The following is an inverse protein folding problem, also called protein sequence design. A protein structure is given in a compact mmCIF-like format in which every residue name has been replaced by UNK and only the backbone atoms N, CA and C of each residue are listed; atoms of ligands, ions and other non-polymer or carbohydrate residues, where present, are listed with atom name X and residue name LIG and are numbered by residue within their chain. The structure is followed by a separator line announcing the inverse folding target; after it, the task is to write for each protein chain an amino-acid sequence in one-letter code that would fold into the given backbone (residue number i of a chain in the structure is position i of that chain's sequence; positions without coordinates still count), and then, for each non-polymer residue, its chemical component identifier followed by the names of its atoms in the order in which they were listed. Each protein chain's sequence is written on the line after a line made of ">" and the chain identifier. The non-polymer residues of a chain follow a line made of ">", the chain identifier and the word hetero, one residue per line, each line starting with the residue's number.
data_IF_088109680304
#
_entry.id   IF_088109680304
#
_cell.length_a   1.000
_cell.length_b   1.000
_cell.length_c   1.000
_cell.angle_alpha   90.00
_cell.angle_beta   90.00
_cell.angle_gamma   90.00
#
_symmetry.space_group_name_H-M   'P 1'
#
loop_
_entity.id
_entity.type
_entity.pdbx_description
1 polymer ?
#
# COMPACT_ATOMS: atom_id res chain seq x y z
N UNK A 1 68.62 10.82 16.68
CA UNK A 1 67.78 11.28 16.54
C UNK A 1 66.80 10.14 16.50
N UNK A 2 66.21 11.22 17.68
CA UNK A 2 64.98 10.27 18.65
C UNK A 2 63.28 11.38 17.38
N UNK A 3 62.72 10.01 16.39
CA UNK A 3 61.74 10.53 15.55
C UNK A 3 60.47 10.49 16.56
N UNK A 4 59.68 11.32 17.14
CA UNK A 4 58.59 11.12 17.61
C UNK A 4 57.61 11.29 16.70
N UNK A 5 57.18 10.09 16.64
CA UNK A 5 55.97 9.10 15.71
C UNK A 5 55.04 8.95 16.15
N UNK A 6 54.75 8.18 17.09
CA UNK A 6 53.85 7.72 18.02
C UNK A 6 52.61 8.57 17.84
N UNK A 7 52.67 10.22 18.23
CA UNK A 7 51.35 10.44 18.37
C UNK A 7 50.43 10.80 17.17
N UNK A 8 51.33 10.88 16.19
CA UNK A 8 51.01 11.39 14.33
C UNK A 8 50.41 10.22 14.33
N UNK A 9 50.71 9.20 14.31
CA UNK A 9 50.23 7.72 13.86
C UNK A 9 48.84 7.54 14.76
N UNK A 10 48.40 7.48 15.83
CA UNK A 10 47.22 7.77 16.81
C UNK A 10 46.49 8.21 15.92
N UNK A 11 46.36 9.63 15.79
CA UNK A 11 45.79 10.64 15.87
C UNK A 11 45.15 9.92 13.92
N UNK A 12 46.45 9.25 12.76
CA UNK A 12 45.73 9.10 11.74
C UNK A 12 44.56 7.84 11.67
N UNK A 13 44.93 7.32 12.70
CA UNK A 13 44.21 6.37 13.18
C UNK A 13 42.97 6.49 13.80
N UNK A 14 42.86 7.42 13.74
CA UNK A 14 41.57 8.11 15.03
C UNK A 14 40.73 8.80 13.88
N UNK A 15 40.93 9.51 12.59
CA UNK A 15 40.89 10.05 11.50
C UNK A 15 40.21 8.95 11.04
N UNK A 16 40.70 8.12 10.40
CA UNK A 16 40.35 6.61 9.39
C UNK A 16 39.24 5.54 10.12
N UNK A 17 39.17 5.76 11.52
CA UNK A 17 37.92 4.99 11.95
C UNK A 17 36.97 5.85 12.01
N UNK A 18 36.85 7.15 12.19
CA UNK A 18 35.87 8.18 12.23
C UNK A 18 35.40 8.34 10.58
N UNK A 19 36.44 8.23 9.62
CA UNK A 19 35.97 7.98 8.50
C UNK A 19 35.01 6.35 8.08
N UNK A 20 35.43 5.76 8.57
CA UNK A 20 34.76 4.44 7.88
C UNK A 20 33.53 4.53 8.82
N UNK A 21 32.87 4.73 10.27
CA UNK A 21 31.91 5.27 10.89
C UNK A 21 30.91 5.94 10.05
N UNK A 22 31.44 6.91 9.13
CA UNK A 22 30.89 8.09 8.20
C UNK A 22 30.11 7.21 6.78
N UNK A 23 31.22 6.43 5.95
CA UNK A 23 31.00 5.23 5.31
C UNK A 23 30.29 4.29 5.04
N UNK A 24 29.80 3.80 6.31
CA UNK A 24 29.01 2.69 6.56
C UNK A 24 27.34 3.14 7.19
N UNK A 25 26.51 4.21 7.48
CA UNK A 25 25.61 4.53 7.39
C UNK A 25 25.09 4.90 6.10
N UNK A 26 24.75 4.13 5.12
CA UNK A 26 23.86 4.08 4.00
C UNK A 26 22.52 4.61 4.77
N UNK A 27 21.75 6.02 4.42
CA UNK A 27 20.28 6.26 4.34
C UNK A 27 19.61 5.18 4.46
N UNK A 28 18.76 5.03 5.35
CA UNK A 28 17.54 4.17 5.58
C UNK A 28 16.92 4.26 3.89
N UNK A 29 16.53 3.78 3.35
CA UNK A 29 15.18 3.44 1.50
C UNK A 29 14.05 4.17 2.46
N UNK A 30 13.80 5.21 2.42
CA UNK A 30 12.13 5.83 2.90
C UNK A 30 11.51 4.87 1.62
N UNK A 31 10.64 3.98 1.57
CA UNK A 31 9.84 3.22 0.24
C UNK A 31 9.02 4.70 0.44
N UNK A 32 9.14 5.07 -1.04
CA UNK A 32 8.19 6.29 -1.46
C UNK A 32 6.65 5.88 -1.72
N UNK A 33 6.12 6.85 -1.12
CA UNK A 33 4.36 6.60 -1.22
C UNK A 33 4.26 6.09 -3.25
N UNK A 34 3.35 5.08 -3.40
CA UNK A 34 3.21 4.41 -4.51
C UNK A 34 1.64 4.97 -5.35
N UNK A 35 0.94 5.67 -4.80
CA UNK A 35 -0.22 6.17 -5.36
C UNK A 35 -1.53 6.23 -4.18
N UNK A 36 -2.84 6.12 -4.85
CA UNK A 36 -4.06 6.06 -4.38
C UNK A 36 -4.53 4.46 -3.63
N UNK A 37 -5.54 4.47 -2.79
CA UNK A 37 -5.48 3.09 -2.07
C UNK A 37 -6.34 2.32 -3.46
N UNK A 38 -6.68 2.72 -4.68
CA UNK A 38 -7.82 2.31 -5.19
C UNK A 38 -7.38 3.04 -6.60
N UNK A 39 -7.20 2.22 -7.67
CA UNK A 39 -7.14 2.65 -9.13
C UNK A 39 -8.26 2.07 -9.71
N UNK A 40 -8.74 3.13 -10.78
CA UNK A 40 -10.14 2.99 -11.68
C UNK A 40 -9.50 2.56 -12.78
N UNK A 41 -9.70 1.25 -13.19
CA UNK A 41 -8.75 0.60 -14.60
C UNK A 41 -9.09 1.77 -16.24
N UNK A 42 -10.36 2.11 -15.85
CA UNK A 42 -10.68 3.15 -17.05
C UNK A 42 -9.18 4.46 -17.06
N UNK A 43 -8.56 4.58 -15.85
CA UNK A 43 -7.79 5.25 -15.59
C UNK A 43 -6.69 5.29 -16.23
N UNK A 44 -6.46 4.12 -15.71
CA UNK A 44 -5.17 3.02 -15.92
C UNK A 44 -4.91 2.53 -17.16
N UNK A 45 -6.10 2.56 -17.68
CA UNK A 45 -5.52 1.38 -19.58
C UNK A 45 -5.17 0.22 -19.15
N UNK A 46 -5.55 -0.92 -18.05
CA UNK A 46 -5.00 -2.08 -17.93
C UNK A 46 -5.79 -3.11 -18.60
N UNK A 47 -4.92 -4.38 -19.27
CA UNK A 47 -5.67 -5.68 -20.03
C UNK A 47 -6.46 -6.09 -19.05
N UNK A 48 -7.75 -6.56 -19.40
CA UNK A 48 -8.58 -6.98 -18.82
C UNK A 48 -8.99 -8.19 -19.65
N UNK A 49 -9.31 -9.17 -18.76
CA UNK A 49 -10.25 -10.51 -19.27
C UNK A 49 -11.71 -10.01 -20.36
N UNK A 50 -12.17 -10.59 -21.23
CA UNK A 50 -13.47 -10.17 -21.94
C UNK A 50 -15.13 -10.61 -21.07
N UNK A 51 -14.24 -12.26 -20.20
CA UNK A 51 -15.19 -12.25 -19.64
C UNK A 51 -15.70 -11.69 -18.11
N UNK A 52 -17.13 -11.81 -18.03
CA UNK A 52 -17.79 -10.85 -16.99
C UNK A 52 -18.17 -11.68 -15.80
N UNK A 53 -17.78 -11.54 -14.17
CA UNK A 53 -17.84 -12.95 -13.36
C UNK A 53 -19.37 -12.03 -12.82
N UNK A 54 -19.84 -12.89 -11.70
CA UNK A 54 -21.35 -12.57 -11.68
C UNK A 54 -21.62 -11.15 -10.79
N UNK A 55 -20.72 -10.59 -10.41
CA UNK A 55 -20.48 -9.60 -9.92
C UNK A 55 -20.55 -8.19 -10.69
N UNK A 56 -20.56 -8.45 -11.99
CA UNK A 56 -20.87 -7.33 -13.32
C UNK A 56 -19.26 -6.88 -13.45
N UNK A 57 -18.19 -7.27 -13.11
CA UNK A 57 -16.53 -6.55 -13.08
C UNK A 57 -16.10 -7.84 -14.19
N UNK A 58 -14.89 -7.76 -15.00
CA UNK A 58 -14.49 -8.33 -15.62
C UNK A 58 -13.80 -9.52 -14.65
N UNK A 59 -13.20 -10.71 -15.07
CA UNK A 59 -13.11 -12.08 -13.94
C UNK A 59 -11.94 -11.41 -13.76
N UNK A 60 -10.66 -11.26 -14.53
CA UNK A 60 -9.10 -10.56 -14.30
C UNK A 60 -9.18 -9.12 -15.03
N UNK A 61 -8.29 -8.49 -14.28
CA UNK A 61 -7.17 -7.09 -14.56
C UNK A 61 -6.10 -7.27 -14.52
N UNK A 62 -4.74 -6.88 -15.28
CA UNK A 62 -3.45 -6.72 -15.18
C UNK A 62 -3.04 -5.65 -14.11
N UNK A 63 -3.05 -5.63 -12.59
CA UNK A 63 -2.49 -4.13 -12.39
C UNK A 63 -1.56 -3.67 -12.32
N UNK A 64 -0.95 -2.54 -12.38
CA UNK A 64 0.39 -2.18 -11.96
C UNK A 64 1.21 -2.95 -10.55
N UNK A 65 2.46 -2.91 -10.38
CA UNK A 65 2.99 -3.44 -9.73
C UNK A 65 2.76 -2.83 -8.07
N UNK A 66 2.14 -3.30 -7.34
CA UNK A 66 1.98 -2.83 -5.92
C UNK A 66 0.34 -2.90 -5.14
N UNK A 67 -0.14 -2.82 -6.95
CA UNK A 67 -1.72 -3.46 -6.60
C UNK A 67 -2.16 -4.59 -7.31
N UNK A 68 -3.68 -5.43 -6.71
CA UNK A 68 -4.15 -6.18 -7.06
C UNK A 68 -5.12 -6.21 -7.71
N UNK A 69 -5.91 -6.98 -8.13
CA UNK A 69 -6.98 -6.69 -8.63
C UNK A 69 -8.26 -7.54 -8.09
N UNK A 70 -8.91 -6.54 -7.33
CA UNK A 70 -10.17 -7.40 -6.97
C UNK A 70 -11.47 -7.21 -7.93
N UNK A 71 -11.81 -8.60 -7.97
CA UNK A 71 -12.85 -8.93 -8.99
C UNK A 71 -14.23 -8.64 -8.41
N UNK A 72 -14.76 -8.53 -7.20
CA UNK A 72 -15.73 -8.21 -6.24
C UNK A 72 -15.87 -6.80 -7.02
N UNK A 73 -14.85 -6.43 -6.59
CA UNK A 73 -15.58 -4.70 -6.94
C UNK A 73 -14.98 -3.86 -8.14
N UNK A 74 -14.45 -4.73 -8.97
CA UNK A 74 -13.65 -4.54 -10.41
C UNK A 74 -12.67 -2.82 -10.60
N UNK A 75 -11.96 -3.43 -9.65
CA UNK A 75 -10.46 -2.21 -9.38
C UNK A 75 -9.37 -2.99 -9.08
N UNK A 76 -8.16 -2.44 -9.33
CA UNK A 76 -7.03 -2.43 -8.96
C UNK A 76 -6.66 -1.72 -7.35
N UNK A 77 -6.55 -2.65 -6.45
CA UNK A 77 -6.55 -2.01 -4.79
C UNK A 77 -4.87 -2.70 -4.81
N UNK A 78 -4.39 -0.98 -3.75
CA UNK A 78 -3.45 -1.38 -3.32
C UNK A 78 -3.11 -2.17 -2.24
N UNK A 79 -2.08 -2.93 -2.32
CA UNK A 79 -1.56 -4.65 -1.95
C UNK A 79 -1.05 -3.88 0.27
N UNK A 80 -0.70 -2.94 0.06
CA UNK A 80 -0.17 -2.37 1.31
C UNK A 80 -0.39 -0.92 1.76
N UNK A 81 -1.58 -0.48 2.41
CA UNK A 81 -1.91 0.62 2.79
C UNK A 81 -0.91 1.77 3.44
N UNK A 82 0.23 0.98 3.91
CA UNK A 82 1.15 1.89 4.39
C UNK A 82 2.00 2.96 3.19
N UNK A 83 1.72 2.14 1.82
CA UNK A 83 2.68 2.53 0.35
C UNK A 83 1.53 3.56 0.52
N UNK A 84 0.14 3.75 0.46
CA UNK A 84 -0.43 5.11 -0.19
C UNK A 84 -0.28 5.89 0.49
N UNK A 85 -0.35 7.13 -0.59
CA UNK A 85 -0.61 8.58 -0.52
C UNK A 85 -1.85 9.18 -1.16
N UNK A 86 -2.69 8.37 -1.37
CA UNK A 86 -3.76 9.31 -2.03
C UNK A 86 -4.93 8.86 -1.69
N UNK A 87 -6.57 8.97 -1.43
CA UNK A 87 -7.76 8.53 -1.09
C UNK A 87 -8.00 7.52 -1.63
N UNK A 88 -8.72 6.60 -1.33
CA UNK A 88 -9.65 5.32 -1.79
C UNK A 88 -10.65 5.93 -2.07
N UNK A 89 -11.49 5.07 -3.04
CA UNK A 89 -13.02 5.69 -3.77
C UNK A 89 -14.04 4.44 -3.37
N UNK A 90 -15.32 4.89 -2.90
CA UNK A 90 -15.85 4.12 -2.60
C UNK A 90 -16.81 3.48 -3.58
N UNK A 91 -16.66 2.08 -3.61
CA UNK A 91 -17.22 1.50 -4.85
C UNK A 91 -18.22 0.93 -4.21
N UNK A 92 -19.17 1.33 -5.16
CA UNK A 92 -21.19 0.79 -5.43
C UNK A 92 -21.31 -0.56 -5.97
N UNK A 93 -21.49 -1.51 -5.95
CA UNK A 93 -21.93 -2.63 -6.93
C UNK A 93 -22.48 -3.44 -6.09
N UNK A 94 -22.97 -4.91 -6.77
CA UNK A 94 -23.63 -5.68 -6.55
C UNK A 94 -23.00 -7.00 -5.55
N UNK A 95 -22.12 -6.43 -5.37
CA UNK A 95 -20.69 -7.54 -4.17
C UNK A 95 -20.42 -5.93 -3.34
N UNK A 96 -20.73 -5.16 -3.23
CA UNK A 96 -19.60 -3.67 -2.84
C UNK A 96 -21.13 -2.47 -2.46
N UNK A 97 -21.41 -3.19 -1.01
CA UNK A 97 -22.67 -2.33 0.08
C UNK A 97 -22.15 -1.55 0.57
N UNK A 98 -22.67 -0.08 1.16
CA UNK A 98 -22.32 0.45 2.25
C UNK A 98 -22.61 0.13 3.28
N UNK A 99 -21.45 0.28 4.14
CA UNK A 99 -21.78 -0.24 6.31
C UNK A 99 -22.77 -0.14 6.71
N UNK A 100 -23.79 -1.04 7.28
CA UNK A 100 -24.64 -0.31 8.03
C UNK A 100 -24.44 -0.35 9.49
N UNK A 101 -23.39 -1.36 9.74
CA UNK A 101 -23.04 -1.32 11.48
C UNK A 101 -22.50 0.02 11.64
N UNK A 102 -21.66 -0.30 13.21
CA UNK A 102 -20.83 0.20 14.02
C UNK A 102 -19.49 0.19 13.11
N UNK A 103 -19.31 1.60 13.04
CA UNK A 103 -17.93 1.85 12.43
C UNK A 103 -16.94 2.56 13.60
N UNK A 104 -15.55 2.35 13.27
CA UNK A 104 -14.66 2.94 14.01
C UNK A 104 -14.58 4.39 13.87
N UNK A 105 -13.94 5.44 14.67
CA UNK A 105 -13.75 6.64 14.15
C UNK A 105 -12.76 7.37 13.74
N UNK A 106 -11.69 6.28 13.73
CA UNK A 106 -10.21 6.61 12.60
C UNK A 106 -10.42 6.39 11.58
N UNK A 107 -9.72 7.57 10.95
CA UNK A 107 -9.85 7.92 9.51
C UNK A 107 -8.46 7.18 9.48
N UNK A 108 -7.88 6.32 8.64
CA UNK A 108 -7.25 6.02 7.60
C UNK A 108 -6.57 6.86 6.48
N UNK A 109 -5.43 6.16 5.82
CA UNK A 109 -5.19 7.46 4.51
C UNK A 109 -6.02 6.92 3.83
N UNK A 110 -6.40 6.05 3.40
CA UNK A 110 -7.74 6.00 2.47
C UNK A 110 -8.65 6.77 2.22
N UNK A 111 -9.10 7.83 3.70
CA UNK A 111 -10.32 8.25 4.21
C UNK A 111 -11.25 7.58 4.11
N UNK A 112 -11.16 6.39 4.94
CA UNK A 112 -12.23 5.38 5.63
C UNK A 112 -11.74 5.40 7.13
N UNK A 113 -12.97 4.78 7.80
CA UNK A 113 -12.67 4.12 8.90
C UNK A 113 -11.87 3.13 9.06
N UNK A 114 -11.12 2.39 10.01
CA UNK A 114 -10.01 1.35 10.07
C UNK A 114 -10.89 -0.01 9.79
N UNK A 115 -12.08 0.43 10.55
CA UNK A 115 -13.48 -1.42 11.01
C UNK A 115 -14.34 -0.44 10.60
N UNK A 116 -15.65 -1.45 10.23
CA UNK A 116 -17.01 -1.65 10.06
C UNK A 116 -17.72 -2.30 10.48
N UNK A 117 -18.69 -2.86 10.85
CA UNK A 117 -19.82 -3.67 11.19
C UNK A 117 -20.46 -3.90 9.29
N UNK A 118 -20.59 -5.06 8.69
CA UNK A 118 -20.87 -5.48 7.45
C UNK A 118 -22.37 -6.29 7.58
N UNK A 119 -23.05 -6.24 7.14
CA UNK A 119 -24.33 -6.57 6.97
C UNK A 119 -24.19 -7.77 6.25
N UNK A 120 -24.97 -8.91 6.17
CA UNK A 120 -25.56 -10.32 4.97
C UNK A 120 -23.88 -10.97 5.37
N UNK A 121 -23.26 -10.76 6.41
CA UNK A 121 -21.51 -11.45 6.26
C UNK A 121 -20.75 -11.31 5.30
N UNK A 122 -20.47 -10.22 4.72
CA UNK A 122 -19.59 -9.27 3.70
C UNK A 122 -18.75 -8.82 4.86
N UNK A 123 -17.46 -8.63 4.10
CA UNK A 123 -16.40 -8.47 4.88
C UNK A 123 -15.84 -6.87 4.88
N UNK A 124 -15.50 -6.27 5.39
CA UNK A 124 -15.36 -4.32 5.73
C UNK A 124 -14.31 -4.82 4.74
N UNK A 125 -13.93 -3.74 3.81
CA UNK A 125 -12.49 -3.20 2.88
C UNK A 125 -12.21 -1.64 3.64
N UNK A 126 -11.34 -1.20 4.48
CA UNK A 126 -10.88 -0.05 4.67
C UNK A 126 -10.36 0.72 3.51
N UNK A 127 -9.82 -0.04 2.52
CA UNK A 127 -9.19 0.41 1.09
C UNK A 127 -10.31 1.44 0.25
N UNK A 128 -11.61 0.45 0.27
CA UNK A 128 -12.61 1.11 -0.26
C UNK A 128 -13.73 1.40 0.33
N UNK A 129 -13.86 1.54 1.76
CA UNK A 129 -14.61 2.05 2.93
C UNK A 129 -16.03 1.65 2.50
N UNK A 130 -16.14 0.30 2.04
CA UNK A 130 -17.33 -0.61 1.50
C UNK A 130 -17.49 -2.26 2.10
N UNK A 131 -18.68 -2.72 2.17
CA UNK A 131 -18.66 -4.27 2.76
C UNK A 131 -18.71 -4.64 1.49
N UNK A 132 -18.32 -5.86 0.96
CA UNK A 132 -17.62 -6.37 -0.21
C UNK A 132 -18.05 -8.00 0.13
N UNK A 133 -18.56 -8.51 -1.00
CA UNK A 133 -18.82 -10.15 -0.67
C UNK A 133 -17.88 -10.83 -1.85
N UNK A 134 -17.16 -11.71 -0.84
CA UNK A 134 -15.81 -12.00 -1.62
C UNK A 134 -16.38 -13.57 -2.49
N UNK A 135 -15.42 -13.19 -4.14
CA UNK A 135 -15.89 -14.27 -4.56
C UNK A 135 -15.38 -15.45 -4.27
N UNK A 136 -15.83 -17.23 -4.17
CA UNK A 136 -15.13 -17.79 -3.49
C UNK A 136 -14.67 -18.27 -4.91
N UNK A 137 -13.14 -18.72 -4.81
CA UNK A 137 -12.53 -20.01 -5.85
C UNK A 137 -12.46 -21.13 -5.46
#
# INVERSE_FOLDING_TARGET
>A
MDFKFAPALKVLWALLVAAQLFLSSAPGAIAQPIGPCVLNLADIAVPCTRDINPCGNPSFCQCPPAYSYDASVGKCIIEDIRLADGPGEPVEGKFSIPPQGICTADINVCGYPTICQCPGGSKYSDLTGSCEVQLGY
#
